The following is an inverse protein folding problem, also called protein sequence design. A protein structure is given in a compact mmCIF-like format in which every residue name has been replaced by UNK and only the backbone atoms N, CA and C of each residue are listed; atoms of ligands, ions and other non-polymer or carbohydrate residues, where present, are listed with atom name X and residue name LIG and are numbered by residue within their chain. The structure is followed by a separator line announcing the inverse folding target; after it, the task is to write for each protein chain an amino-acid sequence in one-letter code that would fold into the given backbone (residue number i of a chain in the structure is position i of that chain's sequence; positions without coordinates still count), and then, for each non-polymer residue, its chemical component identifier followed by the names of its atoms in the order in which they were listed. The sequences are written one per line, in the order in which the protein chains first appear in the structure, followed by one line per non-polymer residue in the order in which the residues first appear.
data_IF_548758265987
#
_entry.id   IF_548758265987
#
_cell.length_a   1.000
_cell.length_b   1.000
_cell.length_c   1.000
_cell.angle_alpha   90.00
_cell.angle_beta   90.00
_cell.angle_gamma   90.00
#
_symmetry.space_group_name_H-M   'P 1'
#
loop_
_entity.id
_entity.type
_entity.pdbx_description
1 polymer ?
#
# COMPACT_ATOMS: atom_id res chain seq x y z
N UNK A 1 1.81 -14.73 -12.02
CA UNK A 1 2.19 -13.95 -13.12
C UNK A 1 2.77 -12.36 -12.94
N UNK A 2 1.68 -11.78 -11.84
CA UNK A 2 1.42 -10.48 -11.95
C UNK A 2 2.80 -10.44 -11.14
N UNK A 3 2.91 -8.79 -11.38
CA UNK A 3 3.67 -8.38 -10.68
C UNK A 3 3.59 -6.97 -9.89
N UNK A 4 4.54 -6.71 -8.97
CA UNK A 4 4.41 -5.80 -7.49
C UNK A 4 3.58 -4.18 -7.98
N UNK A 5 3.94 -3.91 -9.86
CA UNK A 5 2.91 -2.56 -10.18
C UNK A 5 1.84 -2.98 -10.59
N UNK A 6 1.30 -4.33 -10.48
CA UNK A 6 -0.10 -4.21 -10.45
C UNK A 6 -0.68 -3.88 -9.43
N UNK A 7 0.15 -4.67 -8.06
CA UNK A 7 -0.57 -4.12 -7.23
C UNK A 7 -0.89 -2.65 -6.77
N UNK A 8 -0.05 -1.92 -6.86
CA UNK A 8 0.60 -0.26 -6.95
C UNK A 8 -0.81 0.39 -7.91
N UNK A 9 -0.88 -0.64 -9.09
CA UNK A 9 -1.96 0.43 -10.39
C UNK A 9 -3.35 -0.17 -9.60
N UNK A 10 -3.60 -1.10 -8.73
CA UNK A 10 -4.85 -1.42 -8.85
C UNK A 10 -5.37 -0.55 -7.29
N UNK A 11 -4.24 -0.01 -6.86
CA UNK A 11 -4.07 0.58 -5.57
C UNK A 11 -4.55 1.82 -5.91
N UNK A 12 -3.62 2.35 -7.02
CA UNK A 12 -4.37 3.95 -7.50
C UNK A 12 -5.79 3.67 -7.80
N UNK A 13 -6.04 3.23 -9.00
CA UNK A 13 -7.57 3.16 -9.32
C UNK A 13 -8.44 2.60 -8.92
N UNK A 14 -8.66 2.56 -7.29
CA UNK A 14 -9.19 2.11 -6.16
C UNK A 14 -9.56 3.56 -5.62
N UNK A 15 -8.85 4.78 -5.65
CA UNK A 15 -9.25 6.03 -5.55
C UNK A 15 -10.04 7.11 -6.60
N UNK A 16 -9.75 6.50 -8.11
CA UNK A 16 -10.55 7.61 -9.20
C UNK A 16 -11.22 7.46 -8.83
N UNK A 17 -11.60 8.58 -9.04
CA UNK A 17 -13.54 9.19 -8.51
C UNK A 17 -14.02 9.58 -7.18
N UNK A 18 -12.83 9.11 -6.22
CA UNK A 18 -13.40 9.09 -4.55
C UNK A 18 -13.63 10.21 -4.26
N UNK A 19 -12.52 11.23 -4.69
CA UNK A 19 -12.37 12.82 -4.42
C UNK A 19 -11.20 12.54 -3.32
N UNK A 20 -10.80 11.39 -2.71
CA UNK A 20 -9.21 11.50 -2.13
C UNK A 20 -8.33 11.14 -3.16
N UNK A 21 -7.33 11.31 -2.08
CA UNK A 21 -5.79 11.20 -2.82
C UNK A 21 -4.90 10.60 -2.14
N UNK A 22 -4.25 9.44 -3.08
CA UNK A 22 -3.49 8.37 -2.73
C UNK A 22 -2.02 9.15 -2.42
N UNK A 23 -1.45 8.68 -2.02
CA UNK A 23 -0.09 9.34 -0.99
C UNK A 23 0.96 8.04 -1.37
N UNK A 24 1.72 9.13 -2.66
CA UNK A 24 2.63 8.09 -3.25
C UNK A 24 4.43 7.68 -2.79
N UNK A 25 4.65 8.63 -1.94
CA UNK A 25 5.90 8.63 -1.55
C UNK A 25 5.94 7.71 -0.22
N UNK A 26 5.16 7.10 -0.04
CA UNK A 26 4.50 5.99 1.25
C UNK A 26 4.03 4.86 0.22
N UNK A 27 4.59 3.79 1.32
CA UNK A 27 3.96 2.49 0.55
C UNK A 27 4.02 1.03 1.34
N UNK A 28 3.86 0.18 0.68
CA UNK A 28 3.77 -0.95 1.43
C UNK A 28 4.77 -2.00 1.14
N UNK A 29 5.52 -2.90 1.77
CA UNK A 29 6.75 -3.71 1.54
C UNK A 29 6.21 -5.24 1.90
N UNK A 30 7.39 -5.97 1.87
CA UNK A 30 7.49 -7.30 1.96
C UNK A 30 8.08 -7.14 3.30
N UNK A 31 7.53 -8.67 4.22
CA UNK A 31 7.72 -8.96 5.21
C UNK A 31 7.91 -10.01 5.55
N UNK A 32 9.60 -10.65 6.27
CA UNK A 32 9.89 -11.89 6.40
C UNK A 32 10.43 -11.55 7.43
N UNK A 33 12.03 -11.70 8.07
CA UNK A 33 12.48 -12.19 9.18
C UNK A 33 12.45 -10.78 9.53
N UNK A 34 12.83 -9.39 8.56
CA UNK A 34 12.22 -8.26 8.88
C UNK A 34 10.85 -7.59 9.08
N UNK A 35 10.46 -6.68 9.85
CA UNK A 35 9.21 -5.70 9.72
C UNK A 35 9.11 -5.37 8.39
N UNK A 36 10.13 -4.37 7.93
CA UNK A 36 10.48 -4.09 6.37
C UNK A 36 11.67 -4.85 5.39
N UNK A 37 11.17 -5.34 4.12
CA UNK A 37 11.81 -5.81 3.27
C UNK A 37 11.57 -5.54 2.14
N UNK A 38 12.20 -5.95 1.24
CA UNK A 38 12.01 -5.66 -0.27
C UNK A 38 10.90 -6.95 -0.91
N UNK A 39 9.86 -6.72 -1.96
CA UNK A 39 9.83 -5.53 -2.58
C UNK A 39 9.16 -4.47 -1.73
N UNK A 40 9.56 -2.59 -1.66
CA UNK A 40 8.86 -1.91 -1.81
C UNK A 40 7.09 -1.93 -2.72
N UNK A 41 6.19 -1.82 -2.23
CA UNK A 41 5.03 -2.09 -3.03
C UNK A 41 4.31 -0.08 -2.90
N UNK A 42 4.46 0.29 -4.04
CA UNK A 42 4.18 1.49 -3.98
C UNK A 42 2.60 1.72 -3.48
N UNK A 43 1.72 2.77 -3.62
CA UNK A 43 0.64 2.63 -3.65
C UNK A 43 -0.10 3.59 -4.88
N UNK A 44 1.25 4.03 -6.32
CA UNK A 44 0.60 4.26 -7.20
C UNK A 44 1.82 3.54 -7.78
N UNK A 45 1.38 3.02 -9.87
CA UNK A 45 2.21 2.84 -10.28
C UNK A 45 1.54 2.17 -11.71
N UNK A 46 2.41 1.14 -12.71
CA UNK A 46 2.04 1.00 -13.67
C UNK A 46 1.91 -0.94 -13.92
N UNK A 47 0.72 -1.24 -14.35
CA UNK A 47 0.61 -2.94 -14.53
C UNK A 47 1.48 -3.15 -15.28
N UNK A 48 2.25 -4.56 -14.73
CA UNK A 48 3.27 -5.17 -15.31
C UNK A 48 4.73 -4.81 -15.14
N UNK A 49 4.78 -4.04 -14.46
CA UNK A 49 6.33 -3.26 -14.28
C UNK A 49 6.40 -4.34 -12.39
N UNK A 50 7.79 -4.17 -12.20
CA UNK A 50 8.39 -4.26 -11.24
C UNK A 50 8.34 -5.96 -10.82
N UNK A 51 8.73 -6.43 -9.76
CA UNK A 51 9.30 -7.93 -9.52
C UNK A 51 7.83 -8.45 -9.78
N UNK A 52 8.09 -9.97 -9.88
CA UNK A 52 7.16 -10.41 -9.94
C UNK A 52 6.47 -11.33 -8.59
N UNK A 53 5.54 -11.13 -8.57
CA UNK A 53 4.74 -11.48 -7.23
C UNK A 53 4.90 -13.31 -7.19
N UNK A 54 5.44 -13.85 -5.91
CA UNK A 54 6.08 -15.42 -6.34
C UNK A 54 5.26 -15.64 -5.01
N UNK A 55 4.53 -17.58 -4.79
CA UNK A 55 4.44 -17.73 -4.07
C UNK A 55 5.28 -17.81 -2.37
N UNK A 56 4.51 -17.73 -1.52
CA UNK A 56 5.37 -17.42 -0.10
C UNK A 56 6.05 -15.95 0.10
N UNK A 57 5.32 -15.35 -0.78
CA UNK A 57 5.43 -14.00 -0.50
C UNK A 57 4.64 -13.21 0.63
N UNK A 58 4.82 -12.71 1.55
CA UNK A 58 4.57 -12.05 2.64
C UNK A 58 4.39 -10.47 2.43
N UNK A 59 3.36 -9.76 1.97
CA UNK A 59 2.91 -8.28 1.70
C UNK A 59 2.43 -7.65 2.90
N UNK A 60 2.75 -6.29 3.29
CA UNK A 60 2.15 -5.58 3.88
C UNK A 60 1.80 -4.34 2.73
N UNK A 61 0.41 -4.09 2.36
CA UNK A 61 -0.46 -3.65 1.72
C UNK A 61 -1.31 -1.88 2.28
N UNK A 62 -0.37 -0.94 2.20
CA UNK A 62 -0.25 -0.09 3.33
C UNK A 62 -1.18 1.07 2.49
N UNK A 63 -2.04 1.66 2.29
CA UNK A 63 -2.54 2.35 0.78
C UNK A 63 -2.53 3.64 2.15
N UNK A 64 -2.44 5.08 1.82
CA UNK A 64 -2.80 6.02 2.86
C UNK A 64 -3.62 7.30 1.84
N UNK A 65 -4.48 7.36 2.72
CA UNK A 65 -5.76 8.33 1.73
C UNK A 65 -5.99 9.87 2.21
N UNK A 66 -5.71 10.65 1.71
CA UNK A 66 -5.71 12.10 2.12
C UNK A 66 -6.91 12.51 1.42
N UNK A 67 -7.73 14.22 2.26
CA UNK A 67 -8.88 14.23 1.92
C UNK A 67 -8.52 15.24 1.09
N UNK A 68 -7.62 15.98 1.28
CA UNK A 68 -6.94 16.77 -0.09
C UNK A 68 -5.54 16.57 -1.56
N UNK A 69 -4.02 16.76 -1.20
CA UNK A 69 -3.51 16.95 -2.17
C UNK A 69 -2.65 15.81 -1.69
N UNK A 70 -2.35 14.59 -2.58
CA UNK A 70 -1.39 13.39 -2.04
C UNK A 70 0.38 13.62 -1.71
N UNK A 71 0.63 14.91 -1.55
CA UNK A 71 1.70 15.61 -1.03
C UNK A 71 1.64 15.17 0.20
N UNK A 72 2.99 14.98 1.19
CA UNK A 72 3.31 14.83 2.56
C UNK A 72 4.93 15.66 2.63
N UNK A 73 4.87 15.86 3.88
CA UNK A 73 6.08 16.42 4.63
C UNK A 73 6.66 15.71 5.93
N UNK A 74 7.54 15.77 6.07
CA UNK A 74 8.41 15.35 7.60
C UNK A 74 7.98 16.90 8.40
N UNK A 75 7.46 16.22 9.45
CA UNK A 75 7.52 17.28 10.69
C UNK A 75 8.92 17.66 11.23
N UNK A 76 9.08 18.67 11.93
CA UNK A 76 10.47 18.95 12.95
C UNK A 76 10.94 17.96 13.56
N UNK A 77 10.63 16.67 14.31
CA UNK A 77 10.54 15.58 14.62
C UNK A 77 11.62 14.63 14.36
N UNK A 78 11.90 14.61 12.43
CA UNK A 78 12.24 14.12 11.43
C UNK A 78 11.65 12.72 11.48
N UNK A 79 10.80 12.37 11.72
CA UNK A 79 10.04 11.03 12.14
C UNK A 79 8.06 11.20 11.22
N UNK A 80 7.73 12.50 12.07
CA UNK A 80 5.99 12.08 11.72
C UNK A 80 5.85 12.98 10.56
N UNK A 81 4.99 11.83 9.14
CA UNK A 81 4.39 12.37 8.16
C UNK A 81 3.09 13.30 8.68
N UNK A 82 3.38 14.25 7.97
CA UNK A 82 1.65 14.99 7.47
C UNK A 82 1.27 15.81 6.70
N UNK A 83 -0.06 15.38 5.98
CA UNK A 83 -0.43 16.30 4.93
C UNK A 83 0.35 17.37 4.65
N UNK A 84 1.05 18.02 3.08
CA UNK A 84 1.43 19.42 3.15
C UNK A 84 0.22 20.10 2.87
N UNK A 85 -1.26 20.33 2.98
CA UNK A 85 -2.47 21.45 2.80
C UNK A 85 -2.69 21.65 3.89
N UNK A 86 -2.57 20.41 5.35
CA UNK A 86 -3.06 20.33 6.58
C UNK A 86 -4.17 19.56 6.39
N UNK A 87 -5.20 18.73 5.61
CA UNK A 87 -6.20 17.76 5.09
C UNK A 87 -6.06 16.74 6.19
N UNK A 88 -7.20 16.38 5.88
CA UNK A 88 -7.37 14.56 6.92
C UNK A 88 -6.87 13.76 6.04
N UNK A 89 -6.24 12.72 7.21
CA UNK A 89 -5.67 11.67 6.23
C UNK A 89 -6.09 9.94 6.83
N UNK A 90 -6.13 9.26 6.37
CA UNK A 90 -6.37 8.23 6.44
C UNK A 90 -5.16 6.86 6.06
N UNK A 91 -4.63 6.09 7.45
CA UNK A 91 -3.93 4.66 6.69
C UNK A 91 -4.74 3.39 7.06
N UNK A 92 -4.90 2.81 6.28
CA UNK A 92 -4.99 1.09 6.28
C UNK A 92 -4.05 0.39 5.58
N UNK A 93 -4.16 -0.83 6.27
CA UNK A 93 -2.57 -2.23 6.41
C UNK A 93 -3.83 -3.62 6.31
N UNK A 94 -3.30 -4.23 5.33
CA UNK A 94 -3.56 -5.91 5.49
C UNK A 94 -2.22 -5.92 5.27
N UNK A 95 -1.75 -7.25 6.16
CA UNK A 95 -0.74 -8.31 5.57
C UNK A 95 -1.59 -9.40 4.96
N UNK A 96 -0.92 -9.38 3.54
CA UNK A 96 -1.46 -10.91 2.29
C UNK A 96 -0.34 -11.92 2.58
N UNK A 97 -1.01 -13.12 2.36
CA UNK A 97 0.26 -14.11 2.43
C UNK A 97 0.03 -14.99 0.84
N UNK A 98 0.67 -14.91 -0.24
CA UNK A 98 0.69 -15.42 -1.35
C UNK A 98 0.85 -16.79 -1.36
N UNK A 99 -0.35 -17.29 -2.31
CA UNK A 99 0.04 -18.85 -2.35
C UNK A 99 -0.40 -19.00 -3.95
N UNK A 100 -0.62 -20.18 -4.46
CA UNK A 100 -0.38 -20.58 -5.30
C UNK A 100 -1.67 -20.48 -6.32
N UNK A 101 -2.62 -20.60 -5.79
CA UNK A 101 -3.92 -20.45 -6.58
C UNK A 101 -4.93 -19.16 -5.49
N UNK A 102 -4.75 -18.94 -4.64
CA UNK A 102 -5.27 -17.96 -3.96
C UNK A 102 -4.67 -16.72 -3.24
N UNK A 103 -5.03 -15.59 -2.50
CA UNK A 103 -4.44 -14.69 -1.28
C UNK A 103 -5.06 -14.45 -0.13
N UNK A 104 -4.63 -15.51 0.91
CA UNK A 104 -4.83 -15.26 2.25
C UNK A 104 -4.52 -13.59 2.77
N UNK A 105 -5.73 -12.86 2.99
CA UNK A 105 -5.36 -11.65 4.21
C UNK A 105 -5.80 -12.08 5.58
N UNK A 106 -4.18 -12.52 6.26
CA UNK A 106 -3.63 -12.89 7.24
C UNK A 106 -4.11 -11.89 8.39
N UNK A 107 -4.44 -10.78 8.36
CA UNK A 107 -5.02 -9.92 9.19
C UNK A 107 -6.33 -9.44 8.96
N UNK A 108 -7.05 -10.19 8.05
CA UNK A 108 -8.80 -9.69 8.22
C UNK A 108 -9.27 -10.09 9.13
N UNK A 109 -10.35 -8.99 9.50
CA UNK A 109 -11.17 -8.46 10.92
C UNK A 109 -12.37 -9.60 10.53
N UNK A 110 -13.18 -10.05 11.58
CA UNK A 110 -14.36 -10.72 11.32
C UNK A 110 -15.40 -10.15 11.09
N UNK A 111 -15.39 -8.35 10.81
CA UNK A 111 -16.42 -7.96 10.59
C UNK A 111 -16.41 -7.89 8.67
N UNK A 112 -15.29 -8.13 8.14
CA UNK A 112 -14.51 -7.20 6.50
C UNK A 112 -14.93 -8.60 5.88
N UNK A 113 -15.94 -8.34 5.20
CA UNK A 113 -16.05 -8.68 3.34
C UNK A 113 -15.16 -9.08 2.42
N UNK A 114 -13.85 -9.60 2.57
CA UNK A 114 -13.40 -9.38 1.54
C UNK A 114 -12.56 -11.06 1.69
#
# INVERSE_FOLDING_TARGET
GNRIGDISHATEEAFVGTGFSVVKLLGGHAVGREVHEEPFIANAGHPGTGPEILEGMVLALEPIANMGKASVVIAPDGYTYRTRDGSRSAHFEHTILVEENETIVVTRRPSESI
#
